data_IF_343555421872
#
_entry.id   IF_343555421872
#
_cell.length_a   1.000
_cell.length_b   1.000
_cell.length_c   1.000
_cell.angle_alpha   90.00
_cell.angle_beta   90.00
_cell.angle_gamma   90.00
#
_symmetry.space_group_name_H-M   'P 1'
#
loop_
_entity.id
_entity.type
_entity.pdbx_description
1 polymer ?
#
# COMPACT_ATOMS: atom_id res chain seq x y z
N UNK A 1 -19.82 8.11 -14.05
CA UNK A 1 -19.07 6.70 -13.23
C UNK A 1 -19.63 6.28 -11.76
N UNK A 2 -19.40 5.36 -11.43
CA UNK A 2 -19.74 5.16 -9.78
C UNK A 2 -18.31 5.62 -8.69
N UNK A 3 -18.69 6.02 -7.76
CA UNK A 3 -17.83 6.60 -7.27
C UNK A 3 -17.16 5.18 -6.08
N UNK A 4 -15.89 5.10 -5.62
CA UNK A 4 -15.61 3.97 -5.08
C UNK A 4 -15.35 4.97 -3.76
N UNK A 5 -15.70 4.67 -2.60
CA UNK A 5 -15.16 5.03 -1.20
C UNK A 5 -14.21 4.28 -0.34
N UNK A 6 -12.92 4.07 -0.52
CA UNK A 6 -11.59 3.45 0.22
C UNK A 6 -11.60 3.86 1.20
N UNK A 7 -10.89 3.22 2.29
CA UNK A 7 -10.01 3.42 3.80
C UNK A 7 -9.12 2.29 3.73
N UNK A 8 -7.96 3.43 3.86
CA UNK A 8 -7.01 2.62 4.28
C UNK A 8 -6.34 3.06 5.92
N UNK A 9 -6.27 1.74 6.59
CA UNK A 9 -5.61 1.80 8.34
C UNK A 9 -4.39 1.31 8.09
N UNK A 10 -3.43 2.50 8.53
CA UNK A 10 -2.04 2.46 9.26
C UNK A 10 -1.99 3.14 9.98
N UNK A 11 -0.68 2.52 10.59
CA UNK A 11 0.03 2.71 11.84
C UNK A 11 1.53 3.52 11.84
N UNK A 12 1.79 4.02 10.05
CA UNK A 12 2.56 4.90 9.46
C UNK A 12 1.59 6.45 9.86
N UNK A 13 2.05 7.26 10.83
CA UNK A 13 1.51 8.95 10.81
C UNK A 13 2.04 9.84 9.50
N UNK A 14 3.54 9.27 8.89
CA UNK A 14 4.18 9.45 7.55
C UNK A 14 3.53 9.66 6.43
N UNK A 15 2.48 8.18 6.91
CA UNK A 15 1.56 8.08 5.51
C UNK A 15 0.12 8.45 5.73
N UNK A 16 -0.20 8.21 6.33
CA UNK A 16 -1.43 9.75 7.31
C UNK A 16 -1.21 10.70 6.52
N UNK A 17 -0.09 11.14 7.21
CA UNK A 17 0.29 12.64 6.85
C UNK A 17 0.16 13.20 5.25
N UNK A 18 0.87 12.39 4.68
CA UNK A 18 1.22 12.43 2.95
C UNK A 18 0.20 12.57 2.19
N UNK A 19 -1.34 11.43 2.65
CA UNK A 19 -2.28 11.52 1.71
C UNK A 19 -3.54 12.36 2.63
N UNK A 20 -3.20 12.75 3.82
CA UNK A 20 -4.07 14.16 4.02
C UNK A 20 -4.20 15.38 3.46
N UNK A 21 -2.34 15.38 2.80
CA UNK A 21 -2.09 16.58 2.84
C UNK A 21 -2.20 16.90 1.31
N UNK A 22 -2.15 15.93 0.57
CA UNK A 22 -1.71 15.34 -0.70
C UNK A 22 -0.66 16.13 -1.01
N UNK A 23 0.99 16.00 -0.18
CA UNK A 23 1.84 16.62 -0.33
C UNK A 23 3.17 15.08 0.37
N UNK A 24 4.16 14.93 -0.23
CA UNK A 24 5.12 13.95 -0.31
C UNK A 24 6.82 15.02 -0.07
N UNK A 25 7.71 13.95 0.55
CA UNK A 25 9.40 14.65 0.27
C UNK A 25 9.70 14.35 -1.06
N UNK A 26 10.51 15.52 -1.73
CA UNK A 26 10.70 15.03 -3.06
C UNK A 26 10.82 12.98 -3.90
N UNK A 27 11.65 12.67 -2.44
CA UNK A 27 11.79 11.16 -3.22
C UNK A 27 10.04 9.86 -3.20
N UNK A 28 9.74 10.62 -2.59
CA UNK A 28 7.69 9.77 -2.18
C UNK A 28 7.09 10.35 -3.45
N UNK A 29 7.32 11.88 -3.43
CA UNK A 29 6.21 12.75 -4.58
C UNK A 29 5.81 11.28 -5.88
N UNK A 30 7.13 10.81 -6.64
CA UNK A 30 6.36 9.85 -7.72
C UNK A 30 5.51 8.89 -7.04
N UNK A 31 5.60 8.35 -5.94
CA UNK A 31 4.74 7.61 -5.32
C UNK A 31 3.30 8.13 -5.22
N UNK A 32 3.69 9.09 -4.62
CA UNK A 32 1.96 10.01 -3.87
C UNK A 32 1.59 10.23 -5.81
N UNK A 33 1.81 10.48 -6.81
CA UNK A 33 1.63 11.23 -7.87
C UNK A 33 1.09 9.86 -8.63
N UNK A 34 1.71 8.45 -8.42
CA UNK A 34 1.40 7.45 -9.12
C UNK A 34 -0.19 6.94 -7.97
N UNK A 35 -0.22 7.16 -6.72
CA UNK A 35 -1.59 6.57 -6.54
C UNK A 35 -2.81 7.86 -6.61
N UNK A 36 -2.21 8.97 -6.89
CA UNK A 36 -3.40 9.99 -7.09
C UNK A 36 -3.89 10.07 -8.68
N UNK A 37 -3.28 9.35 -9.08
CA UNK A 37 -3.37 9.33 -11.11
C UNK A 37 -4.43 8.26 -10.65
N UNK A 38 -4.27 6.78 -10.08
CA UNK A 38 -5.15 5.87 -9.80
C UNK A 38 -6.45 6.16 -9.64
N UNK A 39 -6.53 6.95 -8.19
CA UNK A 39 -7.45 7.78 -7.74
C UNK A 39 -8.75 8.62 -8.80
N UNK A 40 -7.98 9.28 -9.55
CA UNK A 40 -8.74 9.92 -10.73
C UNK A 40 -9.01 9.17 -11.61
N UNK A 41 -8.24 8.18 -12.44
CA UNK A 41 -9.08 7.11 -12.97
C UNK A 41 -10.03 6.60 -13.09
N UNK A 42 -9.63 5.55 -11.67
CA UNK A 42 -11.12 5.15 -11.18
C UNK A 42 -12.13 5.53 -10.27
N UNK A 43 -11.95 6.83 -10.24
CA UNK A 43 -13.16 7.76 -9.40
C UNK A 43 -12.79 7.18 -7.68
N UNK A 44 -12.04 7.39 -7.39
CA UNK A 44 -11.54 7.19 -5.91
C UNK A 44 -11.59 7.71 -4.79
N UNK A 45 -12.74 7.51 -4.10
CA UNK A 45 -12.48 8.96 -2.78
C UNK A 45 -11.68 7.67 -1.88
N UNK A 46 -10.40 7.98 -1.79
CA UNK A 46 -9.15 7.38 -0.64
C UNK A 46 -9.43 8.55 0.93
N UNK A 47 -9.64 7.54 1.86
CA UNK A 47 -8.82 7.88 3.22
C UNK A 47 -8.15 7.00 3.42
N UNK A 48 -7.00 7.92 4.48
CA UNK A 48 -6.04 7.43 5.23
C UNK A 48 -6.10 7.53 6.69
N UNK A 49 -6.66 6.24 7.54
CA UNK A 49 -6.85 6.38 8.86
C UNK A 49 -5.43 6.01 9.83
N UNK A 50 -4.70 6.43 10.79
CA UNK A 50 -4.02 6.16 11.44
C UNK A 50 -5.10 5.31 12.64
N UNK A 51 -3.78 3.95 12.83
CA UNK A 51 -4.27 2.78 13.60
C UNK A 51 -3.03 2.52 15.01
N UNK A 52 -3.46 2.42 15.84
CA UNK A 52 -2.03 1.66 17.03
C UNK A 52 -1.62 1.03 15.76
N UNK A 53 -0.34 0.71 16.24
CA UNK A 53 0.29 -0.34 15.58
C UNK A 53 0.28 -1.88 16.46
N UNK A 54 -0.25 -1.78 17.62
CA UNK A 54 -1.15 -2.83 18.42
C UNK A 54 -2.34 -3.85 17.20
N UNK A 55 -3.06 -2.86 16.90
CA UNK A 55 -3.74 -3.17 15.54
C UNK A 55 -3.59 -3.41 14.22
N UNK A 56 -2.46 -2.90 13.91
CA UNK A 56 -1.68 -3.29 12.62
C UNK A 56 -0.75 -5.02 12.30
N UNK A 57 -0.82 -5.56 13.54
CA UNK A 57 0.47 -6.36 13.67
C UNK A 57 0.15 -7.05 12.54
N UNK A 58 -1.03 -7.59 12.06
CA UNK A 58 -0.86 -8.77 10.43
C UNK A 58 -0.36 -8.13 9.49
N UNK A 59 -0.28 -6.79 9.41
CA UNK A 59 -0.05 -5.88 7.89
C UNK A 59 1.50 -5.68 8.19
N UNK A 60 2.54 -5.34 9.81
CA UNK A 60 3.57 -5.40 10.22
C UNK A 60 4.26 -6.57 9.95
N UNK A 61 3.58 -7.84 10.06
CA UNK A 61 4.05 -9.13 9.77
C UNK A 61 4.09 -10.10 8.87
N UNK A 62 3.22 -9.53 7.56
CA UNK A 62 3.56 -9.78 6.23
C UNK A 62 4.48 -8.87 5.48
N UNK A 63 4.92 -7.34 6.04
CA UNK A 63 5.57 -6.59 5.47
C UNK A 63 7.01 -7.01 5.78
N UNK A 64 6.94 -7.34 7.15
CA UNK A 64 8.31 -8.26 7.50
C UNK A 64 8.77 -9.75 6.93
N UNK A 65 8.19 -10.54 6.51
CA UNK A 65 8.00 -11.47 6.18
C UNK A 65 8.23 -12.91 7.49
N UNK A 66 7.66 -12.03 8.67
CA UNK A 66 7.58 -12.97 9.44
C UNK A 66 5.88 -13.75 9.30
N UNK A 67 6.08 -14.38 8.60
CA UNK A 67 4.93 -16.02 8.57
C UNK A 67 4.80 -16.32 9.71
N UNK A 68 5.74 -16.78 10.82
CA UNK A 68 5.49 -17.79 11.83
C UNK A 68 4.72 -16.94 12.74
N UNK A 69 4.95 -15.18 12.85
CA UNK A 69 3.65 -14.74 13.75
C UNK A 69 2.12 -14.63 13.00
N UNK A 70 2.43 -14.54 11.32
CA UNK A 70 1.13 -14.41 10.99
C UNK A 70 0.34 -16.23 11.22
N UNK A 71 1.08 -17.11 11.19
CA UNK A 71 0.35 -18.35 11.36
C UNK A 71 -0.19 -18.70 12.50
N UNK A 72 0.96 -17.67 13.80
CA UNK A 72 0.43 -18.05 15.04
C UNK A 72 -0.85 -17.61 15.42
N UNK A 73 -1.11 -16.27 14.54
CA UNK A 73 -2.75 -15.28 15.00
C UNK A 73 -3.49 -16.09 13.98
N UNK A 74 -2.96 -16.63 12.49
CA UNK A 74 -4.49 -17.08 11.79
C UNK A 74 -3.44 -17.99 11.40
N UNK A 75 -3.77 -19.44 11.84
CA UNK A 75 -3.22 -20.95 11.67
C UNK A 75 -3.81 -20.96 10.08
N UNK A 76 -4.93 -20.46 9.72
CA UNK A 76 -5.75 -21.22 8.50
C UNK A 76 -5.70 -20.22 6.84
N UNK A 77 -4.74 -18.92 7.36
CA UNK A 77 -4.37 -18.12 6.42
C UNK A 77 -3.48 -18.86 5.62
N UNK A 78 -3.75 -18.98 4.34
CA UNK A 78 -3.24 -18.91 2.91
C UNK A 78 -2.61 -18.12 2.34
N UNK A 79 -1.70 -17.90 2.49
CA UNK A 79 -0.12 -16.44 1.67
C UNK A 79 0.31 -16.91 0.62
N UNK A 80 0.08 -16.05 -0.30
CA UNK A 80 0.39 -16.55 -1.94
C UNK A 80 1.81 -15.56 -1.74
N UNK A 81 2.72 -15.94 -2.57
CA UNK A 81 3.70 -14.76 -3.32
C UNK A 81 3.24 -14.33 -4.27
N UNK A 82 4.03 -13.42 -4.50
CA UNK A 82 2.98 -12.56 -5.79
C UNK A 82 4.56 -12.58 -6.49
N UNK A 83 5.26 -12.99 -7.98
CA UNK A 83 6.05 -12.98 -8.51
C UNK A 83 5.78 -11.15 -9.29
N UNK A 84 6.57 -10.06 -9.29
CA UNK A 84 6.50 -9.08 -9.77
C UNK A 84 6.54 -8.95 -11.24
N UNK A 85 6.04 -7.97 -12.12
CA UNK A 85 5.99 -8.51 -13.24
C UNK A 85 7.12 -7.62 -13.75
N UNK A 86 7.75 -8.83 -14.79
CA UNK A 86 9.01 -8.90 -15.53
C UNK A 86 9.09 -7.72 -16.37
N UNK A 87 9.73 -6.67 -16.04
CA UNK A 87 10.26 -5.57 -16.77
C UNK A 87 11.54 -6.41 -17.93
N UNK A 88 10.94 -6.65 -19.03
CA UNK A 88 12.11 -7.03 -20.12
C UNK A 88 12.93 -5.92 -19.96
N UNK A 89 14.07 -6.22 -19.79
CA UNK A 89 15.77 -5.53 -19.48
C UNK A 89 15.43 -5.09 -21.31
N UNK A 90 15.31 -3.62 -21.66
CA UNK A 90 14.96 -3.11 -22.78
C UNK A 90 15.68 -3.47 -23.72
N UNK A 91 15.34 -4.05 -24.95
CA UNK A 91 15.97 -4.21 -25.86
C UNK A 91 16.89 -3.00 -26.68
N UNK A 92 17.95 -3.44 -26.66
CA UNK A 92 19.12 -2.32 -27.48
C UNK A 92 18.18 -1.43 -28.98
N UNK A 93 17.68 -0.51 -28.57
CA UNK A 93 17.09 0.62 -29.81
C UNK A 93 18.10 0.66 -30.85
N UNK A 94 18.06 -0.07 -32.03
CA UNK A 94 19.00 -0.05 -33.10
C UNK A 94 19.18 0.77 -33.72
#
# INVERSE_FOLDING_TARGET
QQLFHLTFCSDSSNTVDMFSSLSALPDYNPVLIAAVDIMVEFHINLRVMHIPGSENVMADALSRFDFNSVHSTHPDITIRTVQPPHLPLGAPQK
#
